data_IF_014779091686
#
_entry.id   IF_014779091686
#
_cell.length_a   1.000
_cell.length_b   1.000
_cell.length_c   1.000
_cell.angle_alpha   90.00
_cell.angle_beta   90.00
_cell.angle_gamma   90.00
#
_symmetry.space_group_name_H-M   'P 1'
#
loop_
_entity.id
_entity.type
_entity.pdbx_description
1 polymer ?
#
# COMPACT_ATOMS: atom_id res chain seq x y z
N UNK A 1 -2.05 -1.21 -22.35
CA UNK A 1 -0.74 -0.47 -21.03
C UNK A 1 -0.16 -2.04 -20.58
N UNK A 2 0.82 -2.20 -20.49
CA UNK A 2 1.12 -3.81 -19.99
C UNK A 2 1.37 -3.54 -18.89
N UNK A 3 0.59 -4.07 -17.73
CA UNK A 3 0.90 -3.95 -16.24
C UNK A 3 1.64 -4.57 -15.57
N UNK A 4 1.85 -5.67 -16.16
CA UNK A 4 3.08 -6.54 -15.15
C UNK A 4 3.71 -7.36 -16.00
N UNK A 5 4.89 -8.03 -16.48
CA UNK A 5 5.90 -9.18 -17.10
C UNK A 5 5.86 -10.33 -16.03
N UNK A 6 5.60 -11.61 -16.38
CA UNK A 6 5.96 -12.57 -15.36
C UNK A 6 7.43 -13.26 -16.68
N UNK A 7 8.16 -13.39 -16.52
CA UNK A 7 9.28 -14.52 -17.60
C UNK A 7 10.39 -14.38 -16.78
N UNK A 8 11.61 -14.50 -17.82
CA UNK A 8 13.03 -15.47 -17.56
C UNK A 8 13.54 -14.16 -17.37
N UNK A 9 14.90 -13.57 -16.60
CA UNK A 9 15.45 -13.14 -16.73
C UNK A 9 16.79 -12.99 -17.67
N UNK A 10 16.99 -12.85 -18.49
CA UNK A 10 17.51 -13.08 -19.81
C UNK A 10 18.87 -12.43 -19.92
N UNK A 11 19.21 -11.20 -19.73
CA UNK A 11 20.13 -10.01 -19.46
C UNK A 11 19.75 -8.80 -18.33
N UNK A 12 20.90 -8.56 -17.94
CA UNK A 12 20.90 -7.56 -16.40
C UNK A 12 22.03 -6.51 -17.15
N UNK A 13 21.84 -5.59 -17.45
CA UNK A 13 22.26 -4.06 -17.33
C UNK A 13 22.23 -3.14 -16.14
N UNK A 14 23.38 -2.23 -16.44
CA UNK A 14 23.49 -1.25 -15.06
C UNK A 14 22.45 -0.46 -14.66
N UNK A 15 21.05 -0.12 -15.33
CA UNK A 15 20.01 0.11 -15.14
C UNK A 15 18.39 -0.29 -15.35
N UNK A 16 18.48 -1.47 -16.54
CA UNK A 16 17.63 -1.99 -17.19
C UNK A 16 17.97 -3.84 -17.04
N UNK A 17 16.46 -4.59 -17.16
CA UNK A 17 16.85 -6.29 -17.17
C UNK A 17 15.94 -6.34 -18.28
N UNK A 18 16.20 -7.79 -19.30
CA UNK A 18 15.54 -8.12 -20.31
C UNK A 18 14.75 -9.11 -19.88
N UNK A 19 13.42 -9.47 -19.96
CA UNK A 19 13.26 -10.43 -19.38
C UNK A 19 12.54 -11.43 -20.98
N UNK A 20 12.62 -12.34 -20.84
CA UNK A 20 12.00 -13.17 -22.05
C UNK A 20 10.79 -13.81 -21.55
N UNK A 21 9.71 -13.34 -22.21
CA UNK A 21 8.01 -13.79 -21.98
C UNK A 21 7.66 -14.72 -23.25
N UNK A 22 8.24 -15.87 -22.97
CA UNK A 22 7.55 -16.83 -24.08
C UNK A 22 7.95 -16.36 -25.44
N UNK A 23 9.50 -16.37 -25.66
CA UNK A 23 10.44 -15.57 -26.82
C UNK A 23 11.00 -14.58 -27.24
N UNK A 24 10.33 -13.73 -26.62
CA UNK A 24 10.42 -11.87 -26.76
C UNK A 24 10.65 -11.61 -25.39
N UNK A 25 11.85 -10.99 -25.68
CA UNK A 25 12.45 -9.86 -24.93
C UNK A 25 11.81 -8.71 -24.57
N UNK A 26 11.46 -8.45 -23.18
CA UNK A 26 11.25 -7.29 -23.16
C UNK A 26 12.40 -6.84 -22.27
N UNK A 27 12.72 -5.18 -22.23
CA UNK A 27 13.84 -4.30 -21.77
C UNK A 27 12.96 -3.41 -21.00
N UNK A 28 13.16 -3.27 -19.45
CA UNK A 28 12.40 -2.96 -18.52
C UNK A 28 13.61 -2.34 -17.79
N UNK A 29 13.52 -0.92 -17.63
CA UNK A 29 14.26 -0.06 -16.90
C UNK A 29 13.50 -0.16 -15.19
N UNK A 30 14.45 -0.54 -14.70
CA UNK A 30 14.13 -1.12 -12.81
C UNK A 30 14.91 0.08 -11.86
N UNK A 31 14.79 0.48 -10.97
CA UNK A 31 15.24 0.68 -9.84
C UNK A 31 16.82 0.15 -9.13
N UNK A 32 17.85 0.61 -9.04
CA UNK A 32 19.03 0.19 -8.88
C UNK A 32 18.75 -0.71 -7.81
N UNK A 33 18.30 -0.41 -6.97
CA UNK A 33 18.49 -1.60 -6.14
C UNK A 33 17.26 -2.86 -6.47
N UNK A 34 16.24 -2.77 -7.34
CA UNK A 34 16.09 -4.22 -7.53
C UNK A 34 17.02 -5.05 -8.33
N UNK A 35 17.75 -4.29 -8.78
CA UNK A 35 19.22 -4.99 -9.58
C UNK A 35 19.68 -6.25 -8.36
N UNK A 36 20.10 -5.43 -7.38
CA UNK A 36 20.87 -5.73 -6.41
C UNK A 36 20.32 -6.92 -5.45
N UNK A 37 18.83 -6.70 -5.93
CA UNK A 37 18.49 -8.19 -5.17
C UNK A 37 18.08 -9.53 -6.28
N UNK A 38 18.52 -9.31 -7.61
CA UNK A 38 18.38 -10.31 -8.42
C UNK A 38 19.62 -11.50 -8.24
N UNK A 39 19.26 -12.87 -8.00
CA UNK A 39 20.07 -13.70 -7.85
C UNK A 39 20.70 -14.06 -9.21
N UNK A 40 20.14 -13.53 -10.31
CA UNK A 40 20.90 -13.40 -11.95
C UNK A 40 20.21 -13.74 -12.72
N UNK A 41 20.78 -14.60 -13.86
CA UNK A 41 20.12 -14.47 -15.17
C UNK A 41 19.51 -15.90 -15.22
N UNK A 42 18.70 -16.25 -15.86
CA UNK A 42 17.93 -17.24 -15.76
C UNK A 42 17.23 -17.99 -14.73
N UNK A 43 16.95 -16.33 -13.49
CA UNK A 43 15.86 -16.75 -12.85
C UNK A 43 14.44 -16.22 -13.47
N UNK A 44 13.13 -16.75 -12.76
CA UNK A 44 11.75 -16.56 -13.22
C UNK A 44 11.80 -15.31 -12.30
N UNK A 45 11.22 -13.98 -12.57
CA UNK A 45 10.35 -12.97 -12.06
C UNK A 45 9.74 -12.19 -12.57
N UNK A 46 8.84 -11.87 -11.38
CA UNK A 46 7.38 -11.16 -12.03
C UNK A 46 7.59 -9.62 -11.65
N UNK A 47 7.42 -8.81 -12.42
CA UNK A 47 7.57 -6.92 -12.28
C UNK A 47 6.45 -6.36 -13.16
N UNK A 48 5.33 -5.19 -11.78
CA UNK A 48 4.97 -4.38 -12.35
C UNK A 48 5.33 -3.62 -13.28
N UNK A 49 4.29 -2.88 -13.96
CA UNK A 49 4.99 -2.32 -14.97
C UNK A 49 4.44 -0.99 -15.10
N UNK A 50 4.81 -0.04 -15.51
CA UNK A 50 4.51 1.34 -16.23
C UNK A 50 5.14 1.63 -17.39
N UNK A 51 3.97 1.58 -18.24
CA UNK A 51 4.36 1.68 -19.56
C UNK A 51 4.15 3.30 -20.33
N UNK A 52 5.50 4.02 -20.59
CA UNK A 52 5.54 5.12 -20.82
C UNK A 52 5.63 5.31 -22.72
N UNK A 53 4.32 5.98 -23.40
CA UNK A 53 4.24 5.58 -24.55
C UNK A 53 4.69 7.15 -25.09
N UNK A 54 5.40 7.43 -26.00
CA UNK A 54 6.06 9.03 -26.74
C UNK A 54 5.74 8.43 -27.74
N UNK A 55 6.10 10.10 -29.09
CA UNK A 55 5.96 10.23 -30.16
C UNK A 55 7.04 9.00 -30.84
N UNK A 56 8.19 9.24 -29.91
CA UNK A 56 9.66 8.74 -30.31
C UNK A 56 9.73 6.90 -30.05
N UNK A 57 9.00 6.77 -28.46
CA UNK A 57 9.30 5.21 -28.00
C UNK A 57 8.30 5.16 -27.01
N UNK A 58 8.58 3.87 -26.88
CA UNK A 58 7.90 3.02 -25.97
C UNK A 58 8.63 2.81 -25.10
N UNK A 59 8.48 3.12 -23.33
CA UNK A 59 9.44 2.78 -22.24
C UNK A 59 9.00 1.57 -21.11
N UNK A 60 9.59 0.83 -20.82
CA UNK A 60 8.84 0.31 -19.65
C UNK A 60 9.76 0.26 -18.68
N UNK A 61 9.11 1.08 -17.17
CA UNK A 61 9.53 0.74 -16.21
C UNK A 61 8.77 -0.01 -15.06
N UNK A 62 9.76 -1.06 -14.57
CA UNK A 62 9.33 -2.09 -14.06
C UNK A 62 9.58 -2.04 -12.17
N UNK A 63 9.01 -2.64 -11.40
CA UNK A 63 8.81 -2.74 -9.84
C UNK A 63 8.57 -3.88 -9.13
N UNK A 64 9.22 -4.37 -7.70
CA UNK A 64 8.95 -5.78 -7.50
C UNK A 64 7.38 -5.59 -6.71
N UNK A 65 7.15 -4.63 -6.65
CA UNK A 65 6.06 -4.15 -5.64
C UNK A 65 5.02 -3.52 -6.29
N UNK A 66 3.76 -3.60 -5.94
CA UNK A 66 2.38 -2.69 -6.17
C UNK A 66 2.69 -1.53 -5.65
N UNK A 67 3.44 -0.86 -4.39
CA UNK A 67 3.65 0.12 -3.62
C UNK A 67 4.75 0.77 -4.32
N UNK A 68 5.95 0.22 -4.78
CA UNK A 68 6.81 1.00 -5.60
C UNK A 68 6.01 1.62 -6.90
N UNK A 69 5.51 0.73 -7.68
CA UNK A 69 4.89 1.08 -9.03
C UNK A 69 3.69 2.51 -8.49
N UNK A 70 2.96 2.03 -7.41
CA UNK A 70 2.00 3.39 -7.19
C UNK A 70 3.01 4.66 -6.83
N UNK A 71 4.26 4.51 -5.72
CA UNK A 71 4.87 5.86 -5.27
C UNK A 71 5.87 6.05 -6.52
N UNK A 72 5.95 5.36 -7.59
CA UNK A 72 6.76 5.90 -9.19
C UNK A 72 5.90 6.86 -9.29
N UNK A 73 4.06 6.20 -9.32
CA UNK A 73 3.50 6.94 -10.10
C UNK A 73 3.08 8.38 -9.69
N UNK A 74 3.01 8.21 -8.67
CA UNK A 74 2.85 9.57 -7.47
C UNK A 74 4.31 10.37 -8.07
N UNK A 75 5.50 10.45 -8.20
CA UNK A 75 6.78 10.91 -8.00
C UNK A 75 6.56 11.59 -9.99
N UNK A 76 5.96 10.71 -10.62
CA UNK A 76 5.62 11.27 -11.71
C UNK A 76 4.91 12.20 -11.98
N UNK A 77 3.65 12.04 -11.26
CA UNK A 77 2.46 13.16 -11.23
C UNK A 77 3.23 14.61 -10.47
N UNK A 78 4.44 15.08 -9.68
CA UNK A 78 4.40 15.93 -9.58
C UNK A 78 5.61 16.79 -10.50
N UNK A 79 4.88 17.93 -10.91
CA UNK A 79 5.53 18.86 -11.80
C UNK A 79 6.98 19.01 -11.67
N UNK A 80 7.44 19.00 -12.47
CA UNK A 80 8.89 19.04 -12.97
C UNK A 80 9.60 17.12 -12.71
N UNK A 81 8.84 16.43 -12.21
CA UNK A 81 9.36 14.99 -11.84
C UNK A 81 9.08 14.08 -12.99
N UNK A 82 10.19 14.03 -13.79
CA UNK A 82 9.88 12.75 -15.39
C UNK A 82 10.32 11.52 -14.84
N UNK A 83 9.84 10.26 -15.37
CA UNK A 83 9.97 8.98 -14.89
C UNK A 83 11.86 8.72 -14.85
N UNK A 84 12.52 9.10 -15.30
CA UNK A 84 14.38 8.85 -15.40
C UNK A 84 14.05 9.63 -13.93
N UNK A 85 13.52 10.58 -13.70
CA UNK A 85 14.24 11.14 -12.39
C UNK A 85 12.80 10.27 -11.40
N UNK A 86 12.10 10.07 -11.59
CA UNK A 86 11.40 9.18 -10.41
C UNK A 86 11.85 7.90 -10.28
N UNK A 87 12.91 7.08 -11.25
CA UNK A 87 13.11 6.77 -11.05
C UNK A 87 14.67 6.83 -10.42
N UNK A 88 15.19 7.10 -10.77
CA UNK A 88 16.09 7.68 -10.48
C UNK A 88 16.12 8.29 -8.34
N UNK A 89 15.55 8.53 -8.11
CA UNK A 89 14.35 8.83 -6.75
C UNK A 89 14.17 7.69 -6.05
N UNK A 90 13.76 6.77 -7.04
CA UNK A 90 13.16 5.48 -6.10
C UNK A 90 14.60 4.59 -5.78
N UNK A 91 15.80 4.64 -6.56
CA UNK A 91 16.87 4.12 -6.62
C UNK A 91 17.44 4.39 -5.29
N UNK A 92 17.66 5.87 -5.32
CA UNK A 92 18.26 6.19 -4.30
C UNK A 92 18.01 6.21 -2.94
N UNK A 93 16.56 6.26 -2.42
CA UNK A 93 16.03 6.14 -0.94
C UNK A 93 15.36 4.85 -0.92
N UNK A 94 14.49 4.51 -2.66
CA UNK A 94 13.32 3.38 -1.82
C UNK A 94 12.28 3.69 -1.63
N UNK A 95 10.90 2.97 -1.47
CA UNK A 95 9.82 3.89 -1.58
C UNK A 95 9.75 4.21 -0.07
N UNK A 96 9.79 3.34 1.13
CA UNK A 96 10.15 3.48 2.59
C UNK A 96 10.32 5.34 2.79
N UNK A 97 11.67 4.83 2.51
CA UNK A 97 12.48 6.16 2.80
C UNK A 97 12.27 7.58 2.11
N UNK A 98 11.87 7.09 0.99
CA UNK A 98 10.78 8.65 0.54
C UNK A 98 9.47 8.81 1.42
N UNK A 99 9.03 7.39 1.97
CA UNK A 99 7.58 8.52 2.31
C UNK A 99 7.80 8.89 4.08
N UNK A 100 9.43 8.54 4.73
CA UNK A 100 9.91 9.10 5.63
C UNK A 100 10.28 10.36 5.33
N UNK A 101 11.09 10.72 4.32
CA UNK A 101 11.99 11.88 4.16
C UNK A 101 10.84 13.38 3.46
N UNK A 102 9.16 12.46 3.05
CA UNK A 102 8.45 13.31 2.84
C UNK A 102 7.23 13.82 4.30
N UNK A 103 7.29 12.99 4.95
CA UNK A 103 6.59 13.31 6.24
C UNK A 103 7.41 14.07 7.37
N UNK A 104 9.13 13.95 7.12
CA UNK A 104 10.00 14.87 8.12
C UNK A 104 9.99 15.61 7.27
N UNK A 105 9.55 16.26 6.01
CA UNK A 105 10.05 17.55 5.64
C UNK A 105 11.57 17.44 4.87
N UNK A 106 12.28 16.31 4.68
CA UNK A 106 13.48 16.65 4.51
C UNK A 106 13.67 16.59 3.15
N UNK A 107 13.62 17.78 2.37
CA UNK A 107 14.19 18.05 1.22
C UNK A 107 15.43 17.86 1.11
N UNK A 108 16.56 17.55 1.88
CA UNK A 108 17.58 17.21 1.34
C UNK A 108 17.81 16.29 1.22
N UNK A 109 17.29 14.55 1.78
CA UNK A 109 17.34 14.00 1.56
C UNK A 109 17.14 13.27 0.46
N UNK A 110 16.03 13.93 -0.51
CA UNK A 110 15.11 13.45 -1.73
C UNK A 110 16.16 14.46 -2.78
N UNK A 111 16.53 15.46 -2.34
CA UNK A 111 17.65 16.39 -3.46
C UNK A 111 18.81 15.91 -3.56
N UNK A 112 19.42 14.25 -2.82
CA UNK A 112 20.32 13.77 -2.97
C UNK A 112 20.25 12.44 -4.56
N UNK A 113 18.77 12.41 -5.04
CA UNK A 113 18.80 11.72 -6.17
C UNK A 113 19.21 12.37 -7.05
N UNK A 114 19.56 12.03 -8.34
CA UNK A 114 19.80 12.29 -10.06
C UNK A 114 18.92 13.42 -10.46
N UNK A 115 19.12 14.53 -10.66
CA UNK A 115 18.50 15.45 -11.41
C UNK A 115 17.17 16.10 -10.58
N UNK A 116 17.59 15.80 -8.86
CA UNK A 116 16.69 16.44 -7.89
C UNK A 116 17.32 17.35 -7.32
N UNK A 117 16.37 19.49 -7.78
CA UNK A 117 17.47 19.91 -7.31
C UNK A 117 16.46 20.56 -6.08
N UNK A 118 16.77 21.11 -5.00
CA UNK A 118 16.50 21.71 -3.74
C UNK A 118 14.97 22.07 -4.13
N UNK A 119 14.57 22.95 -4.77
CA UNK A 119 13.46 23.07 -5.66
C UNK A 119 12.27 22.23 -5.57
N UNK A 120 12.83 21.09 -6.48
CA UNK A 120 11.66 19.92 -6.96
C UNK A 120 11.60 19.14 -5.49
N UNK A 121 12.65 19.13 -4.65
CA UNK A 121 12.37 18.57 -3.70
C UNK A 121 11.55 18.98 -2.33
N UNK A 122 11.46 20.40 -2.87
CA UNK A 122 10.46 20.46 -1.95
C UNK A 122 8.55 20.75 -2.54
N UNK A 123 8.83 20.47 -4.06
CA UNK A 123 7.54 20.01 -4.39
C UNK A 123 7.03 19.20 -4.53
N UNK A 124 7.94 17.95 -4.82
CA UNK A 124 7.86 16.55 -3.85
C UNK A 124 7.22 16.12 -2.39
N UNK A 125 7.95 16.74 -1.06
CA UNK A 125 6.79 16.94 -0.36
C UNK A 125 6.42 17.59 -0.54
N UNK A 126 5.66 18.68 -0.59
CA UNK A 126 4.35 19.52 -0.89
C UNK A 126 3.16 18.61 -1.28
N UNK A 127 3.54 18.20 -2.60
CA UNK A 127 2.65 17.34 -3.25
C UNK A 127 2.42 15.94 -2.82
N UNK A 128 3.12 14.93 -2.46
CA UNK A 128 3.33 13.91 -1.95
C UNK A 128 2.39 13.65 -0.58
N UNK A 129 3.00 14.73 0.21
CA UNK A 129 2.56 14.57 1.40
C UNK A 129 0.62 15.01 1.87
N UNK A 130 0.25 15.23 1.16
CA UNK A 130 -1.18 15.41 0.98
C UNK A 130 -1.80 14.52 0.50
N UNK A 131 -1.05 13.20 -0.35
CA UNK A 131 -1.67 11.97 -1.32
C UNK A 131 -1.44 11.18 -0.33
N UNK A 132 -0.65 11.70 0.76
CA UNK A 132 0.22 10.13 1.66
C UNK A 132 -0.91 10.18 2.79
N UNK A 133 -0.92 11.34 3.36
CA UNK A 133 -1.99 11.98 4.11
C UNK A 133 -3.23 10.92 3.95
N UNK A 134 -3.76 11.49 2.70
CA UNK A 134 -5.03 10.81 2.17
C UNK A 134 -5.02 9.45 2.08
N UNK A 135 -3.91 8.55 1.51
CA UNK A 135 -3.68 7.58 1.34
C UNK A 135 -4.00 6.73 2.57
N UNK A 136 -3.06 7.25 4.20
CA UNK A 136 -3.54 6.76 5.45
C UNK A 136 -4.95 6.88 5.61
N UNK A 137 -5.62 7.91 5.60
CA UNK A 137 -6.58 8.20 6.09
C UNK A 137 -7.70 7.18 5.05
N UNK A 138 -7.55 6.59 3.68
CA UNK A 138 -8.41 5.41 3.16
C UNK A 138 -8.20 4.03 3.74
N UNK A 139 -6.56 3.88 4.11
CA UNK A 139 -6.30 2.50 4.41
C UNK A 139 -6.93 2.35 5.85
N UNK A 140 -7.10 3.56 6.46
CA UNK A 140 -7.31 3.40 7.99
C UNK A 140 -8.81 3.19 8.00
N UNK A 141 -9.94 4.00 6.73
CA UNK A 141 -11.16 3.69 6.53
C UNK A 141 -11.69 2.45 5.95
N UNK A 142 -11.09 1.69 5.43
CA UNK A 142 -10.94 0.46 4.50
C UNK A 142 -10.79 -0.53 5.57
N UNK A 143 -10.01 -0.60 6.75
CA UNK A 143 -9.26 -1.18 7.65
C UNK A 143 -10.46 -1.03 8.88
N UNK A 144 -11.46 0.00 9.11
CA UNK A 144 -12.54 0.37 9.98
C UNK A 144 -13.33 -0.20 9.05
N UNK A 145 -13.84 -0.44 8.08
CA UNK A 145 -15.06 -1.20 7.42
C UNK A 145 -14.41 -2.48 6.95
N UNK A 146 -13.41 -2.89 6.94
CA UNK A 146 -13.50 -4.76 7.10
C UNK A 146 -13.09 -5.27 8.36
N UNK A 147 -13.10 -4.43 9.46
CA UNK A 147 -13.24 -4.41 10.59
C UNK A 147 -14.65 -4.54 11.29
N UNK A 148 -15.52 -4.02 10.60
CA UNK A 148 -16.83 -3.87 10.25
C UNK A 148 -17.52 -5.14 9.53
N UNK A 149 -16.86 -5.68 8.70
CA UNK A 149 -16.95 -6.34 7.39
C UNK A 149 -16.45 -8.34 8.15
N UNK A 150 -15.46 -8.05 8.54
CA UNK A 150 -14.65 -8.96 9.38
C UNK A 150 -15.88 -9.61 10.66
N UNK A 151 -16.19 -8.69 11.45
CA UNK A 151 -17.65 -9.05 12.22
C UNK A 151 -19.20 -9.69 11.75
N UNK A 152 -18.71 -10.11 10.56
CA UNK A 152 -20.11 -10.43 9.74
C UNK A 152 -19.62 -11.53 9.49
N UNK A 153 -18.62 -12.72 9.49
CA UNK A 153 -18.87 -13.52 9.16
C UNK A 153 -18.56 -14.93 10.14
N UNK A 154 -19.55 -15.99 10.79
CA UNK A 154 -19.38 -16.88 11.28
C UNK A 154 -18.49 -16.54 13.25
N UNK A 155 -19.62 -15.90 13.75
CA UNK A 155 -19.35 -15.79 15.48
C UNK A 155 -19.74 -14.81 16.13
N UNK A 156 -20.40 -13.52 15.17
CA UNK A 156 -20.29 -12.53 15.99
C UNK A 156 -21.85 -11.53 15.80
N UNK A 157 -22.79 -12.20 14.88
CA UNK A 157 -24.34 -11.86 14.83
C UNK A 157 -24.98 -11.69 15.87
N UNK A 158 -24.82 -12.99 17.02
CA UNK A 158 -25.28 -13.21 18.19
C UNK A 158 -24.84 -11.95 18.92
N UNK A 159 -23.09 -11.60 19.20
CA UNK A 159 -22.45 -10.51 19.51
C UNK A 159 -23.03 -8.77 19.41
N UNK A 160 -23.15 -9.08 17.78
CA UNK A 160 -24.13 -7.78 17.23
C UNK A 160 -25.85 -7.96 17.81
N UNK A 161 -26.60 -8.55 17.78
CA UNK A 161 -27.89 -8.08 18.04
C UNK A 161 -27.73 -7.59 19.79
N UNK A 162 -26.88 -8.16 20.85
CA UNK A 162 -27.26 -7.85 21.79
C UNK A 162 -26.63 -6.59 22.12
N UNK A 163 -25.20 -6.31 21.74
CA UNK A 163 -24.67 -5.11 21.03
C UNK A 163 -26.07 -3.82 21.08
N UNK A 164 -26.71 -3.89 20.05
CA UNK A 164 -27.60 -3.21 19.21
C UNK A 164 -29.07 -3.42 20.47
N UNK A 165 -28.99 -3.95 20.94
CA UNK A 165 -30.75 -4.25 21.82
C UNK A 165 -29.81 -3.47 23.40
N UNK A 166 -28.92 -3.40 23.43
CA UNK A 166 -28.46 -2.79 25.44
C UNK A 166 -27.82 -1.33 24.68
N UNK A 167 -27.60 -0.71 23.39
CA UNK A 167 -27.56 0.56 23.04
C UNK A 167 -29.70 0.93 22.83
N UNK A 168 -30.10 0.48 22.27
CA UNK A 168 -31.61 0.48 22.40
C UNK A 168 -32.00 0.83 23.93
N UNK A 169 -31.55 0.25 24.75
CA UNK A 169 -32.04 0.70 26.26
C UNK A 169 -31.05 1.44 26.76
N UNK A 170 -30.29 1.97 26.16
CA UNK A 170 -29.96 3.56 26.52
C UNK A 170 -28.78 3.64 27.43
N UNK A 171 -27.96 2.07 26.86
CA UNK A 171 -26.24 1.86 27.32
C UNK A 171 -25.58 2.42 26.04
N UNK A 172 -24.17 2.96 26.61
CA UNK A 172 -23.02 3.83 25.46
C UNK A 172 -22.75 2.03 24.93
N UNK A 173 -22.35 2.75 23.70
CA UNK A 173 -21.95 1.72 22.65
C UNK A 173 -20.79 0.93 22.63
N UNK A 174 -19.65 1.69 23.70
CA UNK A 174 -18.36 1.12 23.84
C UNK A 174 -18.50 0.59 25.58
N UNK A 175 -19.69 0.59 26.28
CA UNK A 175 -19.91 -0.09 27.47
C UNK A 175 -20.71 -1.01 26.92
N UNK A 176 -21.76 -1.41 26.03
CA UNK A 176 -22.55 -2.31 25.80
C UNK A 176 -21.31 -3.48 24.83
N UNK A 177 -20.83 -3.24 24.29
CA UNK A 177 -19.63 -4.10 23.59
C UNK A 177 -18.58 -4.63 24.89
N UNK A 178 -18.38 -4.16 25.83
CA UNK A 178 -17.37 -4.29 26.97
C UNK A 178 -18.11 -5.46 27.54
N UNK A 179 -19.33 -5.27 27.81
CA UNK A 179 -20.12 -6.34 28.59
C UNK A 179 -20.43 -7.52 27.91
N UNK A 180 -21.12 -7.47 26.60
CA UNK A 180 -21.21 -8.55 26.06
C UNK A 180 -19.95 -9.64 25.42
N UNK A 181 -18.79 -8.82 25.74
CA UNK A 181 -17.56 -8.83 25.56
C UNK A 181 -17.31 -10.09 26.73
N UNK A 182 -17.25 -9.65 27.62
CA UNK A 182 -16.97 -10.05 29.10
C UNK A 182 -17.79 -11.88 29.41
N UNK A 183 -18.97 -11.79 28.50
CA UNK A 183 -19.45 -12.98 28.63
C UNK A 183 -18.76 -14.27 27.69
N UNK A 184 -18.82 -15.50 28.03
CA UNK A 184 -18.15 -16.63 27.37
C UNK A 184 -18.96 -16.84 26.54
N UNK A 185 -18.58 -17.28 25.32
CA UNK A 185 -19.13 -17.71 24.28
C UNK A 185 -19.77 -19.07 24.06
N UNK A 186 -18.80 -19.66 24.79
CA UNK A 186 -19.16 -21.38 25.30
C UNK A 186 -20.35 -21.32 26.21
N UNK A 187 -20.81 -20.10 26.99
CA UNK A 187 -22.06 -20.61 27.55
C UNK A 187 -23.31 -20.01 27.52
N UNK A 188 -23.47 -19.86 25.89
CA UNK A 188 -24.78 -18.84 25.29
C UNK A 188 -25.20 -19.53 23.94
N UNK A 189 -26.53 -20.45 24.19
CA UNK A 189 -26.97 -20.31 22.87
C UNK A 189 -27.93 -19.76 22.19
N UNK A 190 -27.97 -18.52 22.24
CA UNK A 190 -28.75 -17.48 21.57
C UNK A 190 -28.28 -16.13 21.74
N UNK A 191 -28.87 -14.71 21.21
CA UNK A 191 -28.21 -13.46 21.65
C UNK A 191 -29.51 -12.86 22.56
N UNK A 192 -30.46 -13.39 22.84
CA UNK A 192 -31.59 -13.28 23.84
C UNK A 192 -30.60 -13.28 25.22
N UNK A 193 -29.95 -14.84 25.52
CA UNK A 193 -29.28 -15.17 26.58
C UNK A 193 -27.97 -14.13 26.90
N UNK A 194 -27.45 -13.89 25.59
CA UNK A 194 -26.08 -13.22 25.64
C UNK A 194 -26.11 -11.53 26.82
N UNK A 195 -27.62 -11.34 25.99
CA UNK A 195 -27.93 -9.71 26.24
C UNK A 195 -28.47 -10.15 27.74
N UNK A 196 -29.17 -10.82 28.56
CA UNK A 196 -29.34 -11.21 29.72
C UNK A 196 -28.42 -10.91 30.94
N UNK A 197 -27.16 -12.32 29.93
CA UNK A 197 -25.96 -12.19 30.72
C UNK A 197 -25.23 -11.27 30.86
N UNK A 198 -25.13 -10.25 29.85
CA UNK A 198 -24.10 -9.04 29.22
C UNK A 198 -25.03 -8.25 30.50
N UNK A 199 -26.05 -7.79 30.75
CA UNK A 199 -26.92 -7.18 31.67
C UNK A 199 -26.30 -7.47 33.63
N UNK A 200 -26.41 -8.68 33.52
CA UNK A 200 -26.05 -9.50 34.73
C UNK A 200 -24.43 -8.58 35.43
N UNK A 201 -23.94 -8.33 34.16
CA UNK A 201 -22.51 -7.67 34.16
C UNK A 201 -22.50 -6.17 34.35
N UNK A 202 -23.13 -5.59 34.03
CA UNK A 202 -23.47 -3.98 34.79
C UNK A 202 -24.51 -3.26 35.63
N UNK A 203 -24.96 -4.29 36.32
CA UNK A 203 -25.51 -4.26 37.46
C UNK A 203 -24.56 -4.15 38.76
#
# INVERSE_FOLDING_TARGET
>A
MIAFLKGTIEDITENSLVLDVNGIGYEVLVPGQLLDMLEGIGQELKVYTYMQVREDAVVLFGFLTRDDLAMFKMLIGVNGVGPKAGLGILSALGTEELRFAVLADDAKRIAKAPGIGAKTAQKIILELKDKLDLAEVFEQKLNADRQQEAAVSAGSGMVQDAVEALVALGYGSTEALRAVRAVKADTVADSEQLLKEALKHML
#
